data_IF_694623190262
#
_entry.id   IF_694623190262
#
_cell.length_a   1.000
_cell.length_b   1.000
_cell.length_c   1.000
_cell.angle_alpha   90.00
_cell.angle_beta   90.00
_cell.angle_gamma   90.00
#
_symmetry.space_group_name_H-M   'P 1'
#
loop_
_entity.id
_entity.type
_entity.pdbx_description
1 polymer ?
#
# COMPACT_ATOMS: atom_id res chain seq x y z
N UNK A 1 18.90 0.76 25.91
CA UNK A 1 17.60 1.11 24.59
C UNK A 1 17.47 -0.17 24.04
N UNK A 2 16.02 -0.49 23.91
CA UNK A 2 15.51 -1.68 23.02
C UNK A 2 15.46 -1.07 21.56
N UNK A 3 15.82 -1.59 20.16
CA UNK A 3 15.74 -0.99 19.10
C UNK A 3 14.85 -2.08 18.59
N UNK A 4 13.74 -1.73 18.23
CA UNK A 4 12.73 -2.92 17.89
C UNK A 4 12.91 -2.88 16.12
N UNK A 5 13.85 -3.25 15.47
CA UNK A 5 13.74 -3.02 13.55
C UNK A 5 12.62 -4.26 13.73
N UNK A 6 11.32 -3.49 12.97
CA UNK A 6 10.43 -4.55 12.24
C UNK A 6 10.75 -5.24 10.82
N UNK A 7 11.99 -5.79 10.89
CA UNK A 7 12.33 -6.99 10.28
C UNK A 7 11.84 -7.28 8.93
N UNK A 8 10.74 -7.65 8.97
CA UNK A 8 9.95 -8.44 8.01
C UNK A 8 8.37 -7.64 7.32
N UNK A 9 8.02 -6.86 6.49
CA UNK A 9 6.87 -6.24 6.37
C UNK A 9 6.16 -7.85 5.79
N UNK A 10 5.27 -7.96 6.92
CA UNK A 10 4.29 -9.21 6.76
C UNK A 10 3.50 -9.30 5.20
N UNK A 11 3.77 -10.50 4.23
CA UNK A 11 3.27 -10.53 3.76
C UNK A 11 1.61 -10.93 3.59
N UNK A 12 0.73 -10.34 3.26
CA UNK A 12 -0.61 -10.49 3.04
C UNK A 12 -1.48 -11.27 1.93
N UNK A 13 -0.95 -12.64 1.71
CA UNK A 13 -1.79 -13.26 0.58
C UNK A 13 -2.58 -13.62 0.63
N UNK A 14 -3.26 -12.73 -0.59
CA UNK A 14 -4.76 -13.05 -1.44
C UNK A 14 -5.01 -11.17 -0.96
N UNK A 15 -4.61 -10.46 -0.21
CA UNK A 15 -4.83 -8.94 -0.39
C UNK A 15 -3.98 -8.10 -1.42
N UNK A 16 -4.84 -7.88 -2.38
CA UNK A 16 -4.37 -7.22 -3.27
C UNK A 16 -3.97 -5.71 -2.45
N UNK A 17 -2.64 -5.20 -2.87
CA UNK A 17 -2.61 -3.87 -2.95
C UNK A 17 -3.87 -2.56 -3.15
N UNK A 18 -4.52 -2.62 -3.76
CA UNK A 18 -5.73 -1.76 -4.44
C UNK A 18 -6.80 -1.95 -3.37
N UNK A 19 -6.84 -2.96 -2.22
CA UNK A 19 -7.73 -3.09 -1.30
C UNK A 19 -7.01 -2.98 0.21
N UNK A 20 -5.82 -3.20 0.26
CA UNK A 20 -5.09 -2.69 1.28
C UNK A 20 -5.03 -1.08 1.31
N UNK A 21 -4.56 -0.47 0.79
CA UNK A 21 -4.38 0.93 0.27
C UNK A 21 -6.07 1.74 0.47
N UNK A 22 -6.75 0.96 0.00
CA UNK A 22 -8.20 1.50 0.05
C UNK A 22 -9.08 1.81 1.81
N UNK A 23 -8.65 0.33 1.85
CA UNK A 23 -9.12 0.23 3.38
C UNK A 23 -8.25 1.01 4.23
N UNK A 24 -6.52 1.27 4.22
CA UNK A 24 -6.09 2.57 5.06
C UNK A 24 -6.33 3.63 4.87
N UNK A 25 -6.69 4.14 3.47
CA UNK A 25 -7.66 5.37 3.45
C UNK A 25 -8.54 6.14 4.18
N UNK A 26 -9.83 4.43 4.10
CA UNK A 26 -11.31 4.57 4.74
C UNK A 26 -10.63 4.85 6.18
N UNK A 27 -9.58 3.72 6.92
CA UNK A 27 -9.27 4.24 8.58
C UNK A 27 -9.09 5.46 8.80
N UNK A 28 -8.35 5.87 8.07
CA UNK A 28 -7.84 7.57 7.91
C UNK A 28 -9.14 8.60 7.96
N UNK A 29 -9.56 8.17 7.06
CA UNK A 29 -11.10 9.19 6.69
C UNK A 29 -11.83 8.99 7.89
N UNK A 30 -12.27 7.88 8.53
CA UNK A 30 -12.99 7.40 9.96
C UNK A 30 -12.40 8.23 10.70
N UNK A 31 -10.98 8.34 11.00
CA UNK A 31 -10.24 8.91 12.00
C UNK A 31 -10.82 10.19 12.24
N UNK A 32 -10.64 11.18 10.92
CA UNK A 32 -10.59 12.33 10.96
C UNK A 32 -12.46 12.90 10.55
N UNK A 33 -13.26 12.07 10.80
CA UNK A 33 -14.51 12.11 10.62
C UNK A 33 -15.39 12.34 9.24
N UNK A 34 -14.65 11.72 8.33
CA UNK A 34 -14.87 11.86 6.96
C UNK A 34 -15.15 10.93 6.36
N UNK A 35 -16.20 11.06 5.09
CA UNK A 35 -17.05 10.01 4.83
C UNK A 35 -16.25 9.04 4.13
N UNK A 36 -15.99 7.61 4.04
CA UNK A 36 -15.39 7.02 3.54
C UNK A 36 -15.50 7.20 1.47
N UNK A 37 -14.80 6.61 0.92
CA UNK A 37 -13.95 6.96 -0.37
C UNK A 37 -14.79 5.84 -1.45
N UNK A 38 -15.50 6.02 -2.26
CA UNK A 38 -16.10 5.35 -3.33
C UNK A 38 -14.93 4.52 -4.01
N UNK A 39 -15.52 3.48 -4.60
CA UNK A 39 -14.37 2.81 -5.17
C UNK A 39 -14.02 3.21 -6.73
N UNK A 40 -15.20 4.29 -7.68
CA UNK A 40 -14.41 4.86 -8.64
C UNK A 40 -13.23 6.03 -8.24
N UNK A 41 -13.48 7.11 -7.37
CA UNK A 41 -13.09 7.73 -7.52
C UNK A 41 -11.58 7.62 -6.44
N UNK A 42 -11.30 6.45 -5.57
CA UNK A 42 -10.14 5.88 -4.74
C UNK A 42 -9.40 5.52 -6.32
N UNK A 43 -10.02 4.48 -7.20
CA UNK A 43 -9.27 4.42 -8.31
C UNK A 43 -8.81 5.09 -9.51
N UNK A 44 -8.86 6.36 -9.28
CA UNK A 44 -8.76 7.96 -9.51
C UNK A 44 -7.62 8.37 -9.13
N UNK A 45 -7.37 8.65 -7.94
CA UNK A 45 -6.74 8.91 -7.04
C UNK A 45 -5.39 8.72 -7.11
N UNK A 46 -5.67 6.52 -6.84
CA UNK A 46 -4.32 5.94 -6.68
C UNK A 46 -3.98 5.92 -8.34
N UNK A 47 -4.25 6.28 -9.25
CA UNK A 47 -4.00 6.14 -10.97
C UNK A 47 -2.91 7.55 -10.97
N UNK A 48 -3.98 8.65 -10.29
CA UNK A 48 -3.15 9.52 -10.65
C UNK A 48 -1.57 9.92 -9.47
N UNK A 49 -1.76 9.58 -8.24
CA UNK A 49 -0.36 8.99 -7.73
C UNK A 49 0.39 8.22 -7.90
N UNK A 50 -0.21 6.95 -8.88
CA UNK A 50 1.15 6.22 -9.59
C UNK A 50 1.61 6.99 -10.85
N UNK A 51 0.95 7.93 -11.39
CA UNK A 51 1.50 8.53 -12.06
C UNK A 51 2.60 10.04 -11.85
N UNK A 52 2.62 10.15 -10.96
CA UNK A 52 2.97 10.96 -10.12
C UNK A 52 4.69 10.31 -10.27
N UNK A 53 4.23 8.96 -9.21
CA UNK A 53 5.27 8.40 -8.49
C UNK A 53 5.94 7.74 -9.94
N UNK A 54 5.65 7.17 -10.93
CA UNK A 54 6.19 6.87 -11.98
C UNK A 54 5.94 5.12 -11.84
N UNK A 55 4.87 5.04 -11.07
CA UNK A 55 5.49 3.42 -10.50
C UNK A 55 4.21 2.84 -11.80
N UNK A 56 4.45 1.41 -12.09
CA UNK A 56 3.42 0.83 -12.96
C UNK A 56 1.84 0.33 -12.19
N UNK A 57 0.92 0.29 -13.19
CA UNK A 57 -0.46 0.37 -12.89
C UNK A 57 -0.24 -1.03 -12.09
N UNK A 58 0.60 -2.56 -12.44
CA UNK A 58 0.51 -3.70 -12.24
C UNK A 58 0.94 -3.69 -10.88
N UNK A 59 0.93 -3.03 -9.98
CA UNK A 59 1.50 -2.77 -8.30
C UNK A 59 0.17 -2.63 -8.03
N UNK A 60 -0.82 -2.25 -8.71
CA UNK A 60 -1.98 -1.98 -7.81
C UNK A 60 -3.03 -3.84 -7.96
N UNK A 61 -2.89 -4.60 -8.85
CA UNK A 61 -2.86 -5.95 -8.97
C UNK A 61 -2.03 -7.28 -7.95
N UNK A 62 -0.35 -6.78 -7.17
CA UNK A 62 0.06 -7.14 -6.81
C UNK A 62 -0.04 -7.71 -5.55
N UNK A 63 -0.09 -8.34 -4.58
CA UNK A 63 -0.67 -9.04 -3.22
C UNK A 63 0.63 -7.78 -2.48
N UNK A 64 0.35 -7.00 -1.35
CA UNK A 64 0.54 -6.62 -0.81
C UNK A 64 1.74 -7.31 -0.30
N UNK A 65 3.62 -6.70 -0.16
CA UNK A 65 4.58 -7.20 0.19
C UNK A 65 5.10 -8.46 -0.72
N UNK A 66 3.90 -9.05 -1.72
CA UNK A 66 4.44 -10.68 -2.56
C UNK A 66 5.81 -9.80 -3.69
N UNK A 67 6.67 -10.05 -3.93
CA UNK A 67 7.86 -10.15 -4.36
C UNK A 67 9.01 -8.76 -4.16
N UNK A 68 9.34 -8.68 -2.97
CA UNK A 68 10.35 -7.88 -2.17
C UNK A 68 11.28 -9.16 -2.51
N UNK A 69 12.03 -9.55 -3.16
CA UNK A 69 12.98 -10.07 -2.99
C UNK A 69 14.09 -9.73 -1.80
N UNK A 70 14.56 -10.61 -1.38
CA UNK A 70 15.65 -10.57 -0.32
C UNK A 70 16.73 -9.42 -0.33
N UNK A 71 16.99 -9.45 -2.08
CA UNK A 71 18.23 -8.56 -2.17
C UNK A 71 17.75 -6.98 -2.14
N UNK A 72 16.73 -6.80 -2.29
CA UNK A 72 15.98 -5.39 -2.60
C UNK A 72 15.88 -4.43 -0.82
N UNK A 73 15.64 -5.82 0.17
CA UNK A 73 15.65 -5.66 1.48
C UNK A 73 16.69 -4.87 2.16
N UNK A 74 18.12 -5.19 1.15
CA UNK A 74 19.24 -5.20 1.57
C UNK A 74 19.59 -3.65 0.68
N UNK A 75 19.23 -2.82 0.25
CA UNK A 75 19.37 -1.75 -0.59
C UNK A 75 18.90 -0.75 -0.14
N UNK A 76 18.26 -0.63 0.88
CA UNK A 76 16.97 0.02 1.71
C UNK A 76 17.77 0.15 3.30
N UNK A 77 18.68 -0.39 3.35
CA UNK A 77 19.16 0.52 5.01
C UNK A 77 19.81 1.82 4.65
#
# INVERSE_FOLDING_TARGET
>A
GVFLAFQYPVELPGVNNTYFLRAALNAQRKARGEPEIDAPSFLRLVREKLGVLHLPDDLLQRAVNAGFSGGEKKRNE
#
